data_IF_863300254269
#
_entry.id   IF_863300254269
#
_cell.length_a   1.000
_cell.length_b   1.000
_cell.length_c   1.000
_cell.angle_alpha   90.00
_cell.angle_beta   90.00
_cell.angle_gamma   90.00
#
_symmetry.space_group_name_H-M   'P 1'
#
loop_
_entity.id
_entity.type
_entity.pdbx_description
1 polymer ?
#
# COMPACT_ATOMS: atom_id res chain seq x y z
N UNK A 1 -82.28 14.77 -0.13
CA UNK A 1 -81.26 14.97 0.40
C UNK A 1 -80.64 13.35 0.98
N UNK A 2 -79.27 12.42 -0.15
CA UNK A 2 -78.75 13.22 -0.31
C UNK A 2 -77.65 13.68 -1.67
N UNK A 3 -76.63 13.71 -1.10
CA UNK A 3 -75.99 14.69 -2.62
C UNK A 3 -75.37 14.14 -3.43
N UNK A 4 -75.41 14.51 -4.75
CA UNK A 4 -74.96 14.32 -6.18
C UNK A 4 -73.31 14.63 -6.60
N UNK A 5 -72.42 13.95 -6.32
CA UNK A 5 -71.41 15.04 -6.98
C UNK A 5 -70.64 13.26 -7.80
N UNK A 6 -70.72 13.58 -8.88
CA UNK A 6 -69.47 12.64 -10.10
C UNK A 6 -68.99 13.76 -10.79
N UNK A 7 -67.34 13.09 -11.69
CA UNK A 7 -66.73 14.33 -11.74
C UNK A 7 -66.92 14.97 -13.26
N UNK A 8 -66.24 15.80 -13.35
CA UNK A 8 -65.37 15.53 -14.30
C UNK A 8 -63.57 15.66 -14.36
N UNK A 9 -62.94 15.18 -15.54
CA UNK A 9 -61.99 15.29 -15.45
C UNK A 9 -61.00 16.07 -15.71
N UNK A 10 -59.60 16.38 -15.30
CA UNK A 10 -58.62 17.51 -15.11
C UNK A 10 -57.40 16.88 -15.53
N UNK A 11 -56.82 17.01 -17.15
CA UNK A 11 -55.88 16.40 -17.69
C UNK A 11 -54.60 17.47 -17.17
N UNK A 12 -53.46 16.68 -16.14
CA UNK A 12 -52.61 17.25 -15.90
C UNK A 12 -51.16 16.46 -17.01
N UNK A 13 -50.73 17.97 -17.70
CA UNK A 13 -49.50 17.30 -18.72
C UNK A 13 -47.99 17.24 -17.77
N UNK A 14 -47.57 15.96 -17.91
CA UNK A 14 -46.22 15.59 -17.20
C UNK A 14 -45.33 16.83 -18.11
N UNK A 15 -45.04 18.18 -17.33
CA UNK A 15 -43.31 18.51 -17.85
C UNK A 15 -42.65 17.65 -18.08
N UNK A 16 -42.22 16.72 -18.41
CA UNK A 16 -40.21 16.26 -18.50
C UNK A 16 -39.97 17.24 -18.45
N UNK A 17 -39.08 17.56 -17.34
CA UNK A 17 -37.62 18.23 -16.99
C UNK A 17 -37.16 17.91 -17.56
N UNK A 18 -36.39 18.68 -18.97
CA UNK A 18 -35.44 18.94 -19.42
C UNK A 18 -33.88 18.70 -19.10
N UNK A 19 -33.96 17.57 -18.62
CA UNK A 19 -32.01 16.86 -17.94
C UNK A 19 -30.94 17.89 -18.97
N UNK A 20 -30.09 18.64 -18.81
CA UNK A 20 -29.38 19.54 -19.59
C UNK A 20 -27.87 18.39 -19.90
N UNK A 21 -28.06 18.02 -20.98
CA UNK A 21 -27.25 16.96 -21.17
C UNK A 21 -25.86 17.25 -21.15
N UNK A 22 -25.62 18.39 -20.61
CA UNK A 22 -24.01 19.41 -20.27
C UNK A 22 -23.58 19.55 -18.69
N UNK A 23 -25.09 19.02 -17.91
CA UNK A 23 -24.47 18.41 -16.17
C UNK A 23 -24.28 17.49 -16.30
N UNK A 24 -23.52 17.51 -15.23
CA UNK A 24 -22.84 16.30 -14.09
C UNK A 24 -23.70 15.73 -13.90
N UNK A 25 -24.65 14.54 -13.95
CA UNK A 25 -25.47 13.98 -13.43
C UNK A 25 -25.45 13.44 -11.68
N UNK A 26 -26.50 13.34 -11.58
CA UNK A 26 -26.02 13.24 -9.90
C UNK A 26 -24.77 11.98 -9.55
N UNK A 27 -24.07 12.97 -8.64
CA UNK A 27 -22.84 11.65 -8.42
C UNK A 27 -23.02 10.48 -8.08
N UNK A 28 -22.92 9.36 -8.53
CA UNK A 28 -23.10 8.13 -8.12
C UNK A 28 -22.21 8.13 -6.72
N UNK A 29 -23.05 7.42 -5.90
CA UNK A 29 -22.50 7.48 -4.49
C UNK A 29 -21.75 6.86 -4.68
N UNK A 30 -20.28 7.38 -4.24
CA UNK A 30 -19.35 5.87 -3.75
C UNK A 30 -20.07 4.79 -3.07
N UNK A 31 -19.59 3.97 -3.50
CA UNK A 31 -20.16 2.32 -2.36
C UNK A 31 -19.06 2.81 -0.97
N UNK A 32 -19.63 3.51 -0.27
CA UNK A 32 -19.06 3.41 1.35
C UNK A 32 -18.62 2.25 1.40
N UNK A 33 -17.76 1.40 1.64
CA UNK A 33 -17.40 1.19 2.36
C UNK A 33 -17.68 1.52 3.89
N UNK A 34 -17.88 0.42 4.92
CA UNK A 34 -17.88 0.31 6.23
C UNK A 34 -16.75 1.23 6.63
N UNK A 35 -17.04 2.45 7.49
CA UNK A 35 -15.66 3.40 8.00
C UNK A 35 -14.61 2.55 8.76
N UNK A 36 -15.05 1.31 9.55
CA UNK A 36 -14.03 0.48 10.01
C UNK A 36 -13.50 -0.12 9.11
N UNK A 37 -13.76 -0.83 8.01
CA UNK A 37 -13.08 -1.36 7.17
C UNK A 37 -12.54 -0.68 6.66
N UNK A 38 -12.65 0.49 6.02
CA UNK A 38 -11.42 1.71 5.31
C UNK A 38 -10.22 1.91 6.38
N UNK A 39 -10.40 2.29 7.67
CA UNK A 39 -9.17 2.14 8.54
C UNK A 39 -8.98 0.88 8.54
N UNK A 40 -9.24 -0.23 8.52
CA UNK A 40 -8.47 -1.33 8.92
C UNK A 40 -7.82 -1.51 7.86
N UNK A 41 -8.29 -1.35 6.49
CA UNK A 41 -7.76 -0.96 5.37
C UNK A 41 -6.02 -0.71 5.66
N UNK A 42 -6.11 0.75 5.97
CA UNK A 42 -5.34 1.50 5.87
C UNK A 42 -4.09 1.05 6.97
N UNK A 43 -4.93 0.65 8.62
CA UNK A 43 -3.88 -0.12 9.24
C UNK A 43 -2.90 -0.99 8.96
N UNK A 44 -3.55 -2.18 8.24
CA UNK A 44 -2.70 -3.15 7.16
C UNK A 44 -1.94 -2.63 6.37
N UNK A 45 -2.49 -1.44 5.60
CA UNK A 45 -1.33 -1.17 4.62
C UNK A 45 0.20 -0.22 5.43
N UNK A 46 -0.34 0.65 6.02
CA UNK A 46 0.57 1.55 7.12
C UNK A 46 1.16 1.27 8.20
N UNK A 47 0.68 0.29 8.98
CA UNK A 47 1.03 -0.23 10.33
C UNK A 47 1.79 -2.05 10.61
N UNK A 48 0.36 -2.75 10.40
CA UNK A 48 1.00 -3.84 10.36
C UNK A 48 -0.15 -4.60 9.61
N UNK A 49 0.39 -5.61 8.58
CA UNK A 49 -0.12 -6.09 7.49
C UNK A 49 -0.20 -7.49 8.19
N UNK A 50 0.53 -8.02 8.69
CA UNK A 50 -0.16 -9.68 8.53
C UNK A 50 -0.09 -10.13 10.39
N UNK A 51 -0.90 -8.82 11.21
CA UNK A 51 -1.55 -9.16 12.65
C UNK A 51 -2.40 -10.09 12.49
N UNK A 52 -2.61 -10.38 13.19
CA UNK A 52 -3.60 -11.24 14.05
C UNK A 52 -4.56 -10.70 15.19
N UNK A 53 -5.66 -9.97 14.19
CA UNK A 53 -6.15 -8.89 15.16
C UNK A 53 -7.25 -9.32 16.46
N UNK A 54 -7.42 -10.20 16.43
CA UNK A 54 -8.50 -10.85 17.82
C UNK A 54 -6.74 -10.96 19.17
N UNK A 55 -6.09 -11.68 18.80
CA UNK A 55 -4.86 -11.80 19.57
C UNK A 55 -4.19 -10.07 20.21
N UNK A 56 -4.24 -9.39 18.90
CA UNK A 56 -4.38 -7.68 19.32
C UNK A 56 -4.91 -6.89 20.49
N UNK A 57 -6.14 -7.09 20.28
CA UNK A 57 -7.07 -6.76 20.86
C UNK A 57 -7.24 -7.42 22.18
N UNK A 58 -7.05 -8.98 22.42
CA UNK A 58 -7.19 -9.20 23.77
C UNK A 58 -5.99 -8.74 24.53
N UNK A 59 -4.60 -9.06 23.82
CA UNK A 59 -3.91 -8.87 24.69
C UNK A 59 -3.65 -7.25 24.83
N UNK A 60 -4.02 -6.62 23.99
CA UNK A 60 -4.19 -4.56 24.21
C UNK A 60 -5.22 -3.96 25.41
N UNK A 61 -5.88 -5.15 25.54
CA UNK A 61 -6.97 -4.70 26.82
C UNK A 61 -6.54 -5.41 27.60
N UNK A 62 -6.28 -6.44 27.77
CA UNK A 62 -5.28 -6.68 28.81
C UNK A 62 -4.40 -5.86 29.58
N UNK A 63 -3.81 -5.44 28.70
CA UNK A 63 -2.74 -4.37 28.82
C UNK A 63 -3.22 -2.69 29.28
N UNK A 64 -4.54 -2.23 29.19
CA UNK A 64 -5.18 -1.05 29.09
C UNK A 64 -6.00 -1.22 30.48
N UNK A 65 -6.14 -2.69 31.13
CA UNK A 65 -7.02 -3.28 32.02
C UNK A 65 -6.13 -3.78 33.13
N UNK A 66 -5.82 -5.05 33.34
CA UNK A 66 -5.54 -5.98 34.01
C UNK A 66 -3.95 -5.64 34.60
N UNK A 67 -3.07 -5.65 33.79
CA UNK A 67 -2.17 -5.26 33.53
C UNK A 67 -1.30 -3.43 33.47
N UNK A 68 -2.38 -2.83 33.21
CA UNK A 68 -2.07 -1.01 33.49
C UNK A 68 -1.10 -0.78 34.39
N UNK A 69 -0.93 -1.50 35.33
CA UNK A 69 0.01 -0.70 36.42
C UNK A 69 1.47 -1.67 36.47
N UNK A 70 1.55 -2.68 35.57
CA UNK A 70 3.00 -3.20 35.15
C UNK A 70 3.61 -2.54 34.87
N UNK A 71 5.02 -2.57 34.89
CA UNK A 71 6.22 -1.79 34.04
C UNK A 71 6.55 -2.24 33.15
N UNK A 72 6.43 -1.26 31.71
CA UNK A 72 7.38 -1.63 30.45
C UNK A 72 8.47 -2.66 30.20
N UNK A 73 9.24 -2.83 31.63
CA UNK A 73 10.20 -3.83 31.81
C UNK A 73 9.81 -5.46 31.85
N UNK A 74 8.34 -5.60 32.49
CA UNK A 74 8.24 -6.65 32.64
C UNK A 74 7.39 -7.51 31.57
N UNK A 75 7.61 -6.76 30.50
CA UNK A 75 7.35 -7.53 29.49
C UNK A 75 8.28 -7.62 28.04
N UNK A 76 8.29 -8.85 27.65
CA UNK A 76 9.18 -8.77 26.43
C UNK A 76 8.83 -8.32 25.30
N UNK A 77 10.62 -7.56 24.69
CA UNK A 77 10.57 -6.79 23.16
C UNK A 77 8.94 -7.02 22.36
N UNK A 78 8.75 -8.18 22.22
CA UNK A 78 7.09 -8.91 20.86
C UNK A 78 5.96 -8.49 21.89
N UNK A 79 6.02 -8.55 23.11
CA UNK A 79 4.61 -7.66 23.87
C UNK A 79 4.45 -6.34 23.84
N UNK A 80 5.63 -5.32 23.64
CA UNK A 80 5.93 -3.96 23.96
C UNK A 80 5.46 -3.52 22.82
N UNK A 81 6.23 -4.47 21.75
CA UNK A 81 5.49 -3.99 19.99
C UNK A 81 4.35 -4.16 19.69
N UNK A 82 3.58 -5.80 20.21
CA UNK A 82 2.09 -5.72 19.92
C UNK A 82 1.64 -4.65 20.45
N UNK A 83 1.92 -4.09 22.06
CA UNK A 83 0.93 -2.85 22.13
C UNK A 83 0.84 -1.61 21.57
N UNK A 84 2.31 -1.38 21.35
CA UNK A 84 2.39 -0.10 20.32
C UNK A 84 1.76 -0.02 19.25
N UNK A 85 1.03 -1.78 18.31
CA UNK A 85 0.96 -1.57 17.06
C UNK A 85 -0.87 -1.54 17.62
N UNK A 86 -1.56 -2.06 19.14
CA UNK A 86 -2.66 -1.84 19.35
C UNK A 86 -2.88 -0.51 19.57
N UNK A 87 -1.47 0.77 20.21
CA UNK A 87 -2.27 1.82 20.76
C UNK A 87 -1.94 2.78 19.58
N UNK A 88 -1.20 2.62 18.49
CA UNK A 88 -1.41 3.19 17.03
C UNK A 88 -3.39 2.59 16.19
N UNK A 89 -3.16 1.36 16.46
CA UNK A 89 -4.78 1.22 15.93
C UNK A 89 -5.70 1.89 16.80
N UNK A 90 -5.99 1.95 17.93
CA UNK A 90 -6.65 2.86 18.70
C UNK A 90 -6.70 4.37 18.45
N UNK A 91 -5.82 5.24 18.20
CA UNK A 91 -5.49 6.40 17.61
C UNK A 91 -6.05 6.79 16.34
N UNK A 92 -5.84 5.54 15.24
CA UNK A 92 -6.50 5.36 13.54
C UNK A 92 -7.90 5.37 13.37
N UNK A 93 -8.72 4.76 14.45
CA UNK A 93 -10.16 4.41 14.48
C UNK A 93 -10.99 5.44 15.59
N UNK A 94 -11.41 6.35 15.08
CA UNK A 94 -12.06 6.93 16.64
C UNK A 94 -13.24 6.73 16.83
N UNK A 95 -13.09 6.42 18.28
CA UNK A 95 -14.56 5.57 19.11
C UNK A 95 -13.93 4.48 19.66
N UNK A 96 -13.09 3.80 19.35
CA UNK A 96 -12.82 2.14 19.09
C UNK A 96 -12.44 1.63 20.50
N UNK A 97 -11.83 2.32 21.05
CA UNK A 97 -11.35 3.11 22.69
C UNK A 97 -12.80 2.24 23.32
N UNK A 98 -13.60 3.29 23.06
CA UNK A 98 -14.79 3.18 24.13
C UNK A 98 -15.63 1.81 23.74
N UNK A 99 -15.53 1.56 22.58
CA UNK A 99 -16.16 1.09 21.63
C UNK A 99 -15.93 -0.62 22.25
N UNK A 100 -14.47 -0.92 22.45
CA UNK A 100 -13.75 -1.95 23.41
C UNK A 100 -13.85 -2.05 24.72
N UNK A 101 -13.64 -0.67 25.47
CA UNK A 101 -14.15 -0.86 26.68
C UNK A 101 -15.61 -1.03 27.42
N UNK A 102 -16.49 -0.60 26.54
CA UNK A 102 -18.02 -1.02 27.10
C UNK A 102 -18.62 -2.37 26.30
N UNK A 103 -18.04 -2.80 25.30
CA UNK A 103 -18.48 -4.03 24.59
C UNK A 103 -17.98 -5.07 25.15
N UNK A 104 -18.84 -6.13 25.09
CA UNK A 104 -18.89 -7.70 25.72
C UNK A 104 -17.62 -8.46 24.48
N UNK A 105 -17.69 -9.92 25.19
CA UNK A 105 -16.83 -10.63 24.50
C UNK A 105 -17.04 -10.60 23.02
N UNK A 106 -18.73 -11.09 22.53
CA UNK A 106 -18.78 -10.97 21.78
C UNK A 106 -18.81 -10.08 20.49
N UNK A 107 -18.92 -8.69 21.00
CA UNK A 107 -18.79 -7.35 20.76
C UNK A 107 -17.15 -6.57 20.02
N UNK A 108 -16.08 -7.33 21.12
CA UNK A 108 -15.57 -7.63 21.23
C UNK A 108 -14.85 -8.41 19.31
N UNK A 109 -15.13 -9.74 19.54
CA UNK A 109 -15.09 -10.80 18.46
C UNK A 109 -15.40 -10.35 17.37
N UNK A 110 -16.92 -9.82 17.52
CA UNK A 110 -17.30 -9.01 16.31
C UNK A 110 -16.43 -7.87 15.58
N UNK A 111 -16.02 -7.23 16.79
CA UNK A 111 -15.19 -5.98 16.06
C UNK A 111 -13.51 -6.73 15.10
N UNK A 112 -13.18 -7.61 15.94
CA UNK A 112 -11.81 -8.04 15.30
C UNK A 112 -12.15 -8.40 14.27
N UNK A 113 -13.00 -9.28 13.53
CA UNK A 113 -13.43 -10.11 12.43
C UNK A 113 -13.89 -9.13 11.40
N UNK A 114 -14.40 -7.73 11.95
CA UNK A 114 -14.32 -6.76 10.88
C UNK A 114 -13.01 -6.25 10.28
N UNK A 115 -11.84 -5.76 11.28
CA UNK A 115 -10.84 -5.34 11.42
C UNK A 115 -10.05 -6.00 10.32
N UNK A 116 -9.95 -7.47 10.88
CA UNK A 116 -9.38 -8.80 10.24
C UNK A 116 -9.53 -8.82 8.75
N UNK A 117 -11.18 -8.64 8.48
CA UNK A 117 -11.53 -8.62 6.79
C UNK A 117 -11.18 -7.18 6.45
N UNK A 118 -11.11 -6.12 7.09
CA UNK A 118 -10.42 -5.00 6.43
C UNK A 118 -9.49 -5.07 6.12
N UNK A 119 -8.06 -5.30 6.70
CA UNK A 119 -6.90 -5.56 6.48
C UNK A 119 -6.53 -6.79 5.59
N UNK A 120 -7.12 -8.07 5.44
CA UNK A 120 -7.19 -9.52 4.55
C UNK A 120 -7.76 -8.62 3.40
N UNK A 121 -9.04 -8.06 3.16
CA UNK A 121 -9.62 -7.67 2.04
C UNK A 121 -8.39 -6.73 0.88
N UNK A 122 -7.74 -5.65 1.73
CA UNK A 122 -6.62 -4.69 1.55
C UNK A 122 -5.58 -5.61 0.45
N UNK A 123 -4.97 -6.48 1.47
CA UNK A 123 -3.89 -7.58 0.94
C UNK A 123 -4.82 -8.15 -0.07
N UNK A 124 -5.26 -8.73 -0.44
CA UNK A 124 -6.47 -9.47 -1.52
C UNK A 124 -6.51 -8.87 -2.81
N UNK A 125 -6.61 -7.70 -2.40
CA UNK A 125 -6.89 -6.29 -3.76
C UNK A 125 -5.93 -6.32 -4.28
N UNK A 126 -4.36 -6.14 -3.33
CA UNK A 126 -3.23 -5.65 -3.70
C UNK A 126 -2.23 -7.00 -4.86
N UNK A 127 -2.88 -7.73 -3.91
CA UNK A 127 -2.06 -9.13 -4.46
C UNK A 127 -2.75 -9.40 -6.21
N UNK A 128 -4.46 -8.83 -5.88
CA UNK A 128 -4.94 -9.51 -7.16
C UNK A 128 -4.73 -8.68 -8.51
N UNK A 129 -4.62 -6.90 -7.84
CA UNK A 129 -3.62 -5.73 -8.81
C UNK A 129 -2.13 -5.81 -9.23
N UNK A 130 -1.22 -6.47 -8.56
CA UNK A 130 -0.11 -6.41 -8.52
C UNK A 130 0.43 -7.59 -9.85
N UNK A 131 -0.40 -8.39 -9.36
CA UNK A 131 0.03 -9.80 -10.18
C UNK A 131 0.38 -9.61 -11.79
N UNK A 132 -0.24 -8.72 -12.20
CA UNK A 132 -0.55 -8.10 -13.64
C UNK A 132 1.08 -6.86 -13.98
N UNK A 133 0.59 -6.43 -13.33
CA UNK A 133 1.28 -4.48 -13.32
C UNK A 133 2.67 -4.94 -12.98
N UNK A 134 3.33 -6.14 -11.95
CA UNK A 134 4.58 -5.88 -11.84
C UNK A 134 5.40 -6.82 -13.35
N UNK A 135 4.59 -7.17 -14.17
CA UNK A 135 5.24 -7.65 -15.01
C UNK A 135 5.43 -6.80 -16.15
N UNK A 136 4.80 -5.53 -16.20
CA UNK A 136 5.61 -4.46 -16.94
C UNK A 136 6.51 -3.59 -16.69
N UNK A 137 6.90 -3.81 -15.08
CA UNK A 137 8.14 -3.13 -14.25
C UNK A 137 9.64 -3.71 -14.34
N UNK A 138 9.22 -5.08 -14.76
CA UNK A 138 10.76 -6.34 -14.63
C UNK A 138 11.57 -5.80 -15.87
N UNK A 139 10.30 -5.71 -16.97
CA UNK A 139 10.82 -6.00 -18.60
C UNK A 139 11.65 -4.42 -18.44
N UNK A 140 13.21 -4.93 -19.22
CA UNK A 140 13.87 -3.22 -19.64
C UNK A 140 13.39 -2.85 -20.56
N UNK A 141 13.08 -1.73 -21.04
CA UNK A 141 13.22 -0.94 -21.95
C UNK A 141 12.93 -1.61 -23.37
N UNK A 142 12.20 -1.56 -24.09
CA UNK A 142 12.69 -1.98 -25.52
C UNK A 142 12.70 -3.54 -25.90
N UNK A 143 12.81 -4.56 -24.19
CA UNK A 143 13.10 -6.00 -24.07
C UNK A 143 11.26 -6.44 -24.00
N UNK A 144 11.45 -7.91 -24.20
CA UNK A 144 10.64 -8.90 -23.61
C UNK A 144 10.51 -9.93 -22.86
N UNK A 145 9.84 -10.32 -22.10
CA UNK A 145 9.98 -11.81 -21.35
C UNK A 145 9.89 -12.79 -22.19
N UNK A 146 11.46 -13.72 -21.67
CA UNK A 146 11.44 -14.95 -22.71
C UNK A 146 11.58 -15.77 -21.89
N UNK A 147 10.81 -17.05 -21.66
CA UNK A 147 9.56 -16.85 -22.34
C UNK A 147 8.39 -15.86 -22.14
N UNK A 148 7.13 -15.59 -22.60
CA UNK A 148 6.48 -14.58 -22.32
C UNK A 148 5.14 -15.41 -21.07
N UNK A 149 5.51 -14.36 -20.25
CA UNK A 149 4.99 -14.96 -18.58
C UNK A 149 3.25 -14.14 -18.79
N UNK A 150 2.42 -15.02 -18.55
CA UNK A 150 0.95 -15.35 -18.50
C UNK A 150 0.85 -13.98 -17.45
N UNK A 151 0.04 -12.97 -17.75
CA UNK A 151 -0.48 -11.81 -16.56
C UNK A 151 -1.50 -12.56 -15.26
N UNK A 152 -1.94 -13.52 -15.81
CA UNK A 152 -3.06 -13.93 -14.82
C UNK A 152 -2.56 -14.99 -14.28
N UNK A 153 -1.65 -16.07 -14.18
CA UNK A 153 -0.81 -17.22 -14.14
C UNK A 153 0.19 -16.85 -13.55
N UNK A 154 0.53 -17.41 -12.19
CA UNK A 154 1.64 -17.25 -11.91
C UNK A 154 2.55 -18.81 -11.98
N UNK A 155 2.15 -19.87 -12.33
CA UNK A 155 3.03 -20.97 -12.30
C UNK A 155 4.56 -20.87 -12.99
N UNK A 156 4.61 -19.83 -14.19
CA UNK A 156 5.75 -19.84 -14.82
C UNK A 156 6.32 -18.31 -14.34
N UNK A 157 5.98 -17.81 -13.04
CA UNK A 157 6.70 -17.22 -12.39
C UNK A 157 7.80 -17.81 -11.43
N UNK A 158 8.61 -17.18 -10.67
CA UNK A 158 9.93 -17.31 -9.74
C UNK A 158 11.17 -18.10 -10.22
N UNK A 159 11.47 -19.13 -9.59
CA UNK A 159 12.66 -19.42 -10.08
C UNK A 159 12.70 -20.23 -11.65
N UNK A 160 11.77 -20.37 -12.23
CA UNK A 160 11.22 -21.49 -13.28
C UNK A 160 11.83 -20.36 -14.50
N UNK A 161 11.65 -18.99 -14.35
CA UNK A 161 11.39 -17.94 -15.47
C UNK A 161 12.88 -17.18 -14.99
N UNK A 162 13.52 -16.65 -15.99
CA UNK A 162 14.91 -16.33 -15.97
C UNK A 162 15.17 -14.55 -15.21
N UNK A 163 14.12 -14.11 -15.35
CA UNK A 163 13.82 -12.79 -15.30
C UNK A 163 13.33 -12.77 -14.13
N UNK A 164 12.10 -12.95 -13.12
CA UNK A 164 11.68 -13.20 -11.81
C UNK A 164 12.88 -14.12 -11.08
N UNK A 165 13.15 -15.55 -11.74
CA UNK A 165 14.10 -15.94 -10.66
C UNK A 165 15.43 -14.74 -9.90
N UNK A 166 15.75 -14.16 -11.23
CA UNK A 166 17.26 -13.54 -10.65
C UNK A 166 16.73 -12.80 -10.04
N UNK A 167 15.52 -11.92 -10.29
CA UNK A 167 15.09 -10.84 -8.52
C UNK A 167 14.86 -11.28 -7.66
N UNK A 168 13.98 -12.55 -7.61
CA UNK A 168 14.05 -13.17 -6.10
C UNK A 168 15.18 -13.79 -5.57
N UNK A 169 16.52 -14.09 -6.59
CA UNK A 169 17.54 -14.92 -5.71
C UNK A 169 17.97 -14.03 -4.82
N UNK A 170 18.68 -14.97 -3.57
CA UNK A 170 19.52 -14.02 -2.65
C UNK A 170 20.15 -13.29 -2.98
N UNK A 171 20.04 -11.78 -2.77
CA UNK A 171 21.56 -10.79 -2.79
C UNK A 171 22.53 -11.17 -2.97
N UNK A 172 23.38 -12.24 -2.17
CA UNK A 172 24.46 -12.59 -1.92
C UNK A 172 25.08 -13.91 -2.87
N UNK A 173 23.96 -14.18 -3.59
CA UNK A 173 23.97 -15.48 -4.74
C UNK A 173 23.88 -14.67 -6.22
N UNK A 174 24.81 -15.55 -6.51
CA UNK A 174 24.94 -15.09 -8.22
C UNK A 174 24.08 -16.22 -8.89
N UNK A 175 22.60 -15.47 -9.49
CA UNK A 175 21.82 -15.91 -10.42
C UNK A 175 23.07 -16.63 -11.85
N UNK A 176 24.06 -16.25 -12.32
CA UNK A 176 24.46 -16.77 -13.60
C UNK A 176 24.91 -18.24 -13.42
N UNK A 177 25.44 -18.33 -11.99
CA UNK A 177 26.07 -20.13 -11.93
C UNK A 177 24.50 -20.85 -12.15
N UNK A 178 24.79 -22.19 -13.08
CA UNK A 178 23.82 -23.15 -13.50
C UNK A 178 23.58 -24.00 -11.56
N UNK A 179 24.19 -24.09 -10.81
CA UNK A 179 23.88 -25.03 -9.36
C UNK A 179 22.56 -24.28 -9.04
N UNK A 180 23.15 -22.71 -8.76
CA UNK A 180 22.36 -22.27 -8.04
C UNK A 180 20.55 -22.48 -8.88
N UNK A 181 20.80 -22.00 -9.92
CA UNK A 181 19.30 -21.98 -10.59
C UNK A 181 18.69 -23.81 -10.48
N UNK A 182 19.55 -24.55 -10.82
CA UNK A 182 18.83 -26.01 -10.48
C UNK A 182 18.28 -26.19 -9.31
N UNK A 183 19.03 -26.37 -8.29
CA UNK A 183 18.69 -25.92 -6.54
C UNK A 183 17.59 -25.34 -6.30
N UNK A 184 17.28 -24.18 -6.78
CA UNK A 184 16.49 -23.19 -6.70
C UNK A 184 14.83 -23.31 -7.30
N UNK A 185 14.89 -24.65 -8.63
CA UNK A 185 14.15 -24.83 -9.62
C UNK A 185 13.48 -25.97 -9.07
N UNK A 186 14.38 -26.56 -8.78
CA UNK A 186 13.89 -28.32 -7.72
C UNK A 186 13.64 -28.10 -6.46
N UNK A 187 13.67 -26.97 -5.62
CA UNK A 187 13.10 -26.63 -4.20
C UNK A 187 14.44 -27.47 -3.24
N UNK A 188 15.56 -28.03 -3.97
CA UNK A 188 16.36 -28.58 -2.99
C UNK A 188 17.13 -27.57 -2.39
N UNK A 189 17.42 -26.37 -2.44
CA UNK A 189 17.53 -24.79 -1.53
C UNK A 189 16.35 -24.23 -1.59
N UNK A 190 15.76 -24.16 -0.36
CA UNK A 190 15.16 -23.01 0.37
C UNK A 190 15.25 -22.44 0.86
N UNK A 191 15.10 -21.25 0.11
CA UNK A 191 15.62 -19.95 1.21
C UNK A 191 14.73 -19.35 2.54
N UNK A 192 15.40 -18.87 3.48
CA UNK A 192 14.62 -18.75 4.73
C UNK A 192 14.39 -16.87 4.34
N UNK A 193 12.77 -16.91 4.90
CA UNK A 193 12.37 -15.42 4.85
C UNK A 193 13.37 -14.24 5.44
N UNK A 194 14.61 -14.45 5.83
CA UNK A 194 15.36 -13.39 5.76
C UNK A 194 16.42 -13.25 5.44
N UNK A 195 16.49 -14.03 4.28
CA UNK A 195 17.79 -14.09 3.01
C UNK A 195 17.09 -13.46 2.38
N UNK A 196 17.58 -12.54 1.77
CA UNK A 196 17.13 -10.95 1.35
C UNK A 196 17.40 -11.12 -0.41
N UNK A 197 16.12 -11.14 -1.50
CA UNK A 197 16.11 -11.04 -2.72
C UNK A 197 17.03 -9.83 -3.53
N UNK A 198 17.77 -10.48 -4.38
CA UNK A 198 18.38 -9.17 -5.55
C UNK A 198 16.72 -8.16 -5.86
N UNK A 199 16.17 -8.51 -5.90
CA UNK A 199 15.16 -7.29 -5.80
C UNK A 199 14.72 -5.79 -4.82
N UNK A 200 15.14 -6.21 -3.68
CA UNK A 200 15.20 -5.23 -3.35
C UNK A 200 16.05 -3.77 -3.41
N UNK A 201 17.52 -4.80 -4.42
CA UNK A 201 18.63 -3.63 -3.94
C UNK A 201 18.42 -2.85 -5.84
N UNK A 202 18.71 -1.27 -5.25
CA UNK A 202 18.90 -0.62 -6.80
C UNK A 202 20.39 -1.14 -7.24
N UNK A 203 20.21 -1.75 -8.05
CA UNK A 203 21.49 -2.41 -8.98
C UNK A 203 21.53 -4.27 -8.35
N UNK A 204 23.39 -4.31 -8.21
CA UNK A 204 24.10 -5.22 -7.31
C UNK A 204 24.07 -5.25 -6.40
N UNK A 205 24.06 -6.19 -5.05
CA UNK A 205 24.49 -6.30 -3.99
C UNK A 205 25.88 -5.80 -4.20
N UNK A 206 26.65 -5.24 -3.00
CA UNK A 206 27.72 -4.74 -2.71
C UNK A 206 28.16 -5.18 -1.49
N UNK A 207 29.33 -6.62 -1.43
CA UNK A 207 29.94 -6.44 -0.30
C UNK A 207 30.49 -5.59 1.19
N UNK A 208 30.90 -4.72 0.22
CA UNK A 208 31.88 -3.69 1.10
C UNK A 208 31.01 -2.46 1.59
N UNK A 209 29.93 -2.41 0.62
CA UNK A 209 28.80 -1.52 1.36
C UNK A 209 27.04 -1.90 0.84
N UNK A 210 26.31 -3.14 1.83
CA UNK A 210 25.27 -3.89 2.23
C UNK A 210 24.43 -2.71 1.89
N UNK A 211 24.55 -1.63 2.01
CA UNK A 211 23.44 -0.40 2.35
C UNK A 211 23.40 0.11 0.87
N UNK A 212 24.06 0.10 0.46
CA UNK A 212 24.03 0.48 -1.17
C UNK A 212 22.83 0.12 -1.68
N UNK A 213 22.13 1.46 -2.04
CA UNK A 213 20.77 0.82 -3.29
C UNK A 213 19.55 -0.42 -2.64
N UNK A 214 20.08 -0.42 -0.78
CA UNK A 214 18.58 -1.17 0.00
C UNK A 214 17.40 -0.56 -0.53
N UNK A 215 16.73 -1.12 -0.29
CA UNK A 215 15.30 -0.57 -0.92
C UNK A 215 14.82 0.52 -1.50
N UNK A 216 15.83 0.59 -2.47
CA UNK A 216 15.98 1.43 -3.70
C UNK A 216 15.28 1.48 -5.04
N UNK A 217 15.22 -0.14 -5.11
CA UNK A 217 14.59 -0.57 -6.99
C UNK A 217 13.26 0.08 -7.53
N UNK A 218 13.61 0.14 -8.48
CA UNK A 218 12.52 1.39 -9.31
C UNK A 218 10.99 0.58 -8.82
N UNK A 219 11.43 -1.09 -8.97
CA UNK A 219 10.09 -1.76 -8.71
C UNK A 219 9.19 -1.75 -7.53
N UNK A 220 9.70 -1.46 -6.39
CA UNK A 220 9.46 -1.14 -4.90
C UNK A 220 8.69 0.15 -5.60
N UNK A 221 9.66 1.35 -5.64
CA UNK A 221 8.76 2.44 -5.90
C UNK A 221 7.25 2.35 -6.96
N UNK A 222 7.60 1.69 -7.89
CA UNK A 222 6.72 1.31 -8.65
C UNK A 222 5.19 0.92 -7.89
N UNK A 223 5.65 -0.06 -7.50
CA UNK A 223 4.37 -1.12 -6.72
C UNK A 223 3.87 -0.44 -5.87
N UNK A 224 4.87 0.91 -4.63
CA UNK A 224 4.33 1.47 -3.93
C UNK A 224 3.11 2.15 -4.54
N UNK A 225 3.61 2.97 -5.61
CA UNK A 225 2.55 4.36 -6.55
C UNK A 225 1.06 3.43 -6.82
N UNK A 226 1.68 1.98 -7.18
CA UNK A 226 0.28 1.21 -7.88
C UNK A 226 -0.38 0.85 -6.34
N UNK A 227 -0.04 0.41 -5.13
CA UNK A 227 -0.85 0.16 -3.78
C UNK A 227 -1.48 1.54 -3.22
N UNK A 228 -1.05 2.56 -3.46
CA UNK A 228 -1.22 3.85 -3.03
C UNK A 228 -1.78 4.79 -3.91
N UNK A 229 -2.58 4.48 -4.73
CA UNK A 229 -3.36 5.28 -5.80
C UNK A 229 -3.85 6.37 -5.76
N UNK A 230 -3.66 6.94 -4.88
CA UNK A 230 -4.08 8.79 -4.38
C UNK A 230 -2.83 9.06 -3.45
N UNK A 231 -2.40 10.11 -3.98
CA UNK A 231 -1.89 10.94 -3.38
C UNK A 231 -2.85 11.94 -1.89
N UNK A 232 -3.33 11.20 -1.74
CA UNK A 232 -4.29 11.66 -0.67
C UNK A 232 -4.76 10.80 0.54
N UNK A 233 -4.03 9.66 -0.02
CA UNK A 233 -4.63 8.39 1.47
C UNK A 233 -3.74 8.49 2.37
N UNK A 234 -2.27 8.78 2.13
CA UNK A 234 -0.76 8.74 2.59
C UNK A 234 -0.02 10.13 2.97
N UNK A 235 -0.04 10.44 3.82
CA UNK A 235 0.73 11.62 3.79
C UNK A 235 2.49 11.65 4.15
N UNK A 236 2.89 10.33 4.57
CA UNK A 236 4.09 10.06 4.63
C UNK A 236 4.41 8.39 4.19
N UNK A 237 5.54 8.05 3.39
CA UNK A 237 6.10 6.83 3.79
C UNK A 237 6.30 5.95 4.99
N UNK A 238 6.16 4.73 5.57
CA UNK A 238 6.43 4.61 6.63
C UNK A 238 6.94 3.58 6.47
N UNK A 239 7.84 2.83 7.48
CA UNK A 239 8.78 2.02 7.60
C UNK A 239 7.79 0.69 6.99
N UNK A 240 6.83 0.22 7.78
CA UNK A 240 5.85 -0.81 7.74
C UNK A 240 5.20 -0.91 6.01
N UNK A 241 4.73 0.44 5.61
CA UNK A 241 4.46 0.39 4.32
C UNK A 241 5.36 -0.29 3.08
N UNK A 242 6.73 0.44 3.49
CA UNK A 242 7.58 -0.56 2.56
C UNK A 242 7.90 -1.87 2.79
N UNK A 243 7.48 -2.30 3.85
CA UNK A 243 7.90 -3.58 4.18
C UNK A 243 6.81 -4.40 3.71
N UNK A 244 5.62 -3.92 3.67
CA UNK A 244 4.37 -4.42 3.05
C UNK A 244 4.60 -4.60 1.55
N UNK A 245 4.86 -3.53 1.01
CA UNK A 245 4.86 -3.39 -0.67
C UNK A 245 6.15 -4.58 -0.93
N UNK A 246 7.53 -4.44 0.17
CA UNK A 246 8.33 -5.60 -0.72
C UNK A 246 7.81 -6.98 -0.47
N UNK A 247 6.97 -7.31 0.42
CA UNK A 247 6.51 -8.64 0.39
C UNK A 247 5.40 -8.89 -0.34
N UNK A 248 4.69 -7.37 -0.97
CA UNK A 248 3.56 -8.12 -2.08
C UNK A 248 4.33 -7.56 -3.37
N UNK A 249 5.61 -7.37 -3.80
CA UNK A 249 6.24 -7.31 -5.00
C UNK A 249 6.98 -8.93 -4.86
N UNK A 250 7.60 -9.34 -3.75
CA UNK A 250 7.92 -10.79 -3.75
C UNK A 250 6.98 -11.83 -4.09
N UNK A 251 6.60 -11.93 -3.55
CA UNK A 251 4.79 -12.57 -3.40
C UNK A 251 4.26 -12.59 -5.20
N UNK A 252 4.14 -11.41 -5.42
CA UNK A 252 3.85 -10.91 -7.31
C UNK A 252 4.96 -11.93 -8.32
N UNK A 253 5.93 -11.82 -7.76
CA UNK A 253 7.64 -11.92 -8.28
C UNK A 253 7.06 -13.43 -8.70
N UNK A 254 6.41 -14.34 -7.32
CA UNK A 254 6.51 -16.09 -6.97
C UNK A 254 5.72 -16.92 -7.96
N UNK A 255 6.28 -18.21 -7.63
CA UNK A 255 5.19 -19.20 -7.97
C UNK A 255 3.82 -19.79 -7.99
N UNK A 256 4.04 -19.23 -6.01
CA UNK A 256 3.13 -19.57 -5.26
C UNK A 256 1.49 -18.90 -6.07
N UNK A 257 0.49 -19.28 -5.82
CA UNK A 257 -0.96 -19.19 -6.18
C UNK A 257 -1.74 -18.53 -5.02
N UNK A 258 -1.55 -18.58 -3.71
CA UNK A 258 -1.83 -18.62 -2.78
C UNK A 258 -1.10 -17.75 -1.83
N UNK A 259 -1.30 -16.48 -0.78
CA UNK A 259 -0.63 -16.21 0.34
C UNK A 259 -1.02 -16.53 1.13
N UNK A 260 -0.39 -17.70 1.48
CA UNK A 260 -0.43 -18.87 3.21
C UNK A 260 0.52 -18.29 4.17
N UNK A 261 0.37 -18.43 5.40
CA UNK A 261 1.32 -18.27 6.61
C UNK A 261 2.07 -19.79 6.58
N UNK A 262 1.42 -20.46 6.26
CA UNK A 262 2.25 -22.01 6.50
C UNK A 262 2.86 -22.42 4.83
N UNK A 263 3.33 -21.31 3.84
CA UNK A 263 4.07 -21.73 2.86
C UNK A 263 5.18 -21.15 3.41
N UNK A 264 6.15 -22.71 3.62
CA UNK A 264 7.84 -22.06 4.31
C UNK A 264 8.57 -22.24 2.91
N UNK A 265 7.70 -22.03 1.85
CA UNK A 265 8.81 -22.14 0.31
C UNK A 265 8.83 -20.30 0.07
N UNK A 266 7.98 -20.04 -0.18
CA UNK A 266 8.01 -18.46 -0.04
C UNK A 266 7.95 -17.76 1.45
N UNK A 267 7.53 -18.53 2.38
CA UNK A 267 7.77 -17.70 3.70
C UNK A 267 7.53 -16.04 3.68
N UNK A 268 6.78 -15.91 3.81
CA UNK A 268 6.50 -14.44 3.54
C UNK A 268 6.13 -13.86 4.43
N UNK A 269 5.27 -14.33 5.73
CA UNK A 269 5.95 -13.78 7.03
C UNK A 269 7.22 -13.44 7.69
N UNK A 270 8.13 -14.19 7.69
CA UNK A 270 9.54 -14.35 8.16
C UNK A 270 10.07 -13.19 7.41
N UNK A 271 9.97 -12.85 5.99
CA UNK A 271 10.67 -12.16 5.20
C UNK A 271 9.61 -10.66 5.54
N UNK A 272 8.81 -10.51 6.24
CA UNK A 272 7.96 -9.17 6.22
C UNK A 272 8.61 -9.07 7.39
N UNK A 273 8.83 -9.36 8.84
CA UNK A 273 9.03 -9.33 9.78
C UNK A 273 10.96 -9.52 10.20
N UNK A 274 11.31 -10.07 9.07
CA UNK A 274 12.68 -9.32 8.85
C UNK A 274 13.10 -8.21 8.28
N UNK A 275 12.53 -7.38 7.71
CA UNK A 275 12.27 -6.26 7.19
C UNK A 275 11.96 -4.90 7.82
N UNK A 276 10.97 -5.42 8.46
CA UNK A 276 10.09 -4.59 9.75
C UNK A 276 11.24 -4.61 10.90
N UNK A 277 12.28 -5.72 11.50
CA UNK A 277 13.26 -6.11 12.19
C UNK A 277 14.41 -5.28 11.95
N UNK A 278 14.60 -4.91 10.38
CA UNK A 278 15.98 -4.00 9.45
C UNK A 278 15.45 -2.15 10.43
N UNK A 279 13.75 -1.90 9.87
CA UNK A 279 13.33 -0.69 10.04
C UNK A 279 13.68 0.36 11.96
N UNK A 280 13.57 -1.59 12.05
CA UNK A 280 13.48 -1.43 14.21
C UNK A 280 14.93 -1.54 14.56
N UNK A 281 15.90 -1.77 14.17
CA UNK A 281 17.31 -1.89 14.21
C UNK A 281 17.51 -0.85 14.99
N UNK A 282 18.11 -0.41 16.49
CA UNK A 282 18.88 0.75 16.53
C UNK A 282 19.99 1.53 15.87
N UNK A 283 20.77 0.33 15.61
CA UNK A 283 21.84 0.33 14.90
C UNK A 283 21.90 1.12 13.61
N UNK A 284 20.96 0.45 12.64
CA UNK A 284 20.06 0.93 11.47
C UNK A 284 19.73 2.52 11.19
N UNK A 285 19.16 2.98 12.10
CA UNK A 285 18.41 4.17 12.46
C UNK A 285 18.82 5.03 11.18
N UNK A 286 20.23 5.82 11.16
CA UNK A 286 20.72 6.96 10.74
C UNK A 286 20.15 6.02 8.95
N UNK A 287 20.81 5.17 8.20
CA UNK A 287 20.48 4.76 7.12
C UNK A 287 19.00 4.40 6.92
N UNK A 288 18.12 4.49 7.87
CA UNK A 288 16.85 4.07 7.85
C UNK A 288 16.05 5.57 7.58
N UNK A 289 16.41 6.31 8.49
CA UNK A 289 15.94 7.76 8.41
C UNK A 289 16.39 8.62 6.83
N UNK A 290 17.72 8.15 6.14
CA UNK A 290 18.18 8.64 4.95
C UNK A 290 17.41 7.81 4.02
N UNK A 291 16.86 6.47 4.04
CA UNK A 291 16.14 5.95 3.28
C UNK A 291 14.42 6.49 3.57
N UNK A 292 14.09 6.53 4.55
CA UNK A 292 12.55 7.07 4.23
C UNK A 292 12.54 9.03 3.68
N UNK A 293 13.62 9.18 3.72
CA UNK A 293 13.65 11.09 3.29
C UNK A 293 13.52 10.50 1.51
N UNK A 294 14.62 9.83 1.07
CA UNK A 294 14.56 9.25 -0.10
C UNK A 294 13.32 8.39 -0.81
N UNK A 295 12.57 7.91 -0.16
CA UNK A 295 11.33 7.22 -0.45
C UNK A 295 10.27 8.52 -0.40
N UNK A 296 10.15 9.27 0.60
CA UNK A 296 9.26 10.63 0.77
C UNK A 296 9.38 11.44 -0.81
N UNK A 297 10.71 11.43 -1.53
CA UNK A 297 10.88 12.47 -2.55
C UNK A 297 10.46 11.49 -3.42
N UNK A 298 10.29 10.36 -3.48
CA UNK A 298 10.05 9.54 -4.93
C UNK A 298 8.53 9.25 -5.04
N UNK A 299 8.04 9.39 -4.11
CA UNK A 299 6.53 8.82 -3.83
C UNK A 299 5.96 10.33 -3.99
N UNK A 300 6.22 11.27 -3.06
CA UNK A 300 5.84 12.81 -2.92
C UNK A 300 6.37 13.87 -3.78
N UNK A 301 6.55 14.06 -5.21
CA UNK A 301 7.08 14.85 -5.36
C UNK A 301 6.69 16.34 -4.95
N UNK A 302 5.52 16.71 -4.35
CA UNK A 302 5.46 18.03 -3.51
C UNK A 302 6.81 18.35 -2.64
N UNK A 303 7.02 17.08 -2.22
CA UNK A 303 7.91 17.11 -1.03
C UNK A 303 9.31 17.93 -1.00
N UNK A 304 9.79 18.28 -2.49
CA UNK A 304 10.51 19.05 -2.91
C UNK A 304 10.16 20.07 -3.49
N UNK A 305 8.69 20.68 -3.07
CA UNK A 305 8.03 21.77 -3.86
C UNK A 305 8.51 22.90 -2.68
N UNK A 306 8.88 23.06 -1.49
CA UNK A 306 9.16 23.90 -0.65
C UNK A 306 10.50 24.62 -1.53
N UNK A 307 11.04 24.22 -2.30
CA UNK A 307 12.50 24.96 -2.86
C UNK A 307 12.10 25.21 -3.86
N UNK A 308 10.82 25.43 -4.82
CA UNK A 308 10.27 25.40 -6.04
C UNK A 308 10.31 26.63 -6.41
N UNK A 309 11.00 27.81 -6.70
CA UNK A 309 10.93 29.09 -7.45
C UNK A 309 10.15 29.29 -8.71
N UNK A 310 9.00 29.78 -8.92
CA UNK A 310 8.31 29.50 -9.97
C UNK A 310 8.92 30.03 -11.63
N UNK A 311 8.89 29.10 -12.15
CA UNK A 311 9.37 29.18 -13.38
C UNK A 311 9.34 30.43 -14.04
N UNK A 312 10.18 31.64 -14.35
CA UNK A 312 9.77 32.71 -14.77
C UNK A 312 9.74 32.86 -16.24
N UNK A 313 9.61 31.67 -17.18
CA UNK A 313 9.88 31.47 -18.56
C UNK A 313 8.93 30.66 -19.06
N UNK A 314 7.73 30.04 -17.63
CA UNK A 314 7.03 28.97 -18.40
C UNK A 314 5.42 29.34 -19.14
N UNK A 315 5.32 28.56 -20.37
CA UNK A 315 3.80 29.04 -21.18
C UNK A 315 2.67 29.66 -20.06
N UNK A 316 2.50 29.27 -18.73
CA UNK A 316 1.26 30.08 -18.23
C UNK A 316 1.82 31.69 -17.44
N UNK A 317 3.40 31.94 -17.90
CA UNK A 317 3.48 33.10 -17.62
C UNK A 317 3.56 33.89 -18.53
N UNK A 318 4.11 33.29 -19.70
CA UNK A 318 3.60 34.01 -21.26
C UNK A 318 2.16 34.65 -21.54
N UNK A 319 1.21 33.31 -21.21
CA UNK A 319 0.24 33.38 -21.18
C UNK A 319 -0.54 34.73 -20.52
N UNK A 320 -0.44 34.85 -19.56
CA UNK A 320 -0.34 36.11 -18.17
C UNK A 320 -0.20 37.55 -19.01
N UNK A 321 1.55 37.43 -19.49
CA UNK A 321 1.59 38.78 -20.26
C UNK A 321 0.73 38.70 -21.06
N UNK A 322 0.63 38.09 -22.15
CA UNK A 322 -0.11 38.20 -23.09
C UNK A 322 -1.36 38.65 -22.85
N UNK A 323 -2.27 38.33 -21.98
CA UNK A 323 -3.28 38.77 -21.32
C UNK A 323 -3.64 40.01 -20.87
N UNK A 324 -2.27 40.82 -19.98
CA UNK A 324 -1.98 41.77 -19.46
C UNK A 324 -1.71 42.64 -20.46
N UNK A 325 -1.59 42.43 -21.60
CA UNK A 325 -0.98 43.34 -22.91
C UNK A 325 -2.30 43.88 -23.65
N UNK A 326 -3.06 42.60 -23.66
CA UNK A 326 -4.05 42.31 -24.44
C UNK A 326 -5.72 43.72 -23.84
N UNK A 327 -5.56 43.48 -22.10
CA UNK A 327 -6.39 44.40 -21.57
C UNK A 327 -5.81 45.92 -21.50
N UNK A 328 -4.72 46.06 -21.71
CA UNK A 328 -3.85 47.61 -21.71
C UNK A 328 -4.06 48.03 -23.49
N UNK A 329 -4.13 47.62 -24.55
CA UNK A 329 -4.58 47.48 -25.40
C UNK A 329 -5.73 47.65 -26.10
N UNK A 330 -6.81 47.20 -24.78
CA UNK A 330 -8.25 47.29 -25.46
C UNK A 330 -8.46 49.04 -24.18
N UNK A 331 -8.01 48.97 -23.00
CA UNK A 331 -7.81 50.43 -22.73
C UNK A 331 -7.99 51.26 -23.18
N UNK A 332 -6.90 51.35 -24.27
CA UNK A 332 -6.45 52.94 -25.62
C UNK A 332 -6.96 52.40 -26.19
N UNK A 333 -8.07 51.89 -26.79
CA UNK A 333 -8.99 51.64 -27.73
C UNK A 333 -10.30 52.52 -27.39
N UNK A 334 -10.55 52.76 -25.86
CA UNK A 334 -11.68 53.04 -25.20
C UNK A 334 -11.60 54.20 -24.59
N UNK A 335 -10.15 55.03 -24.85
CA UNK A 335 -10.21 56.34 -24.77
C UNK A 335 -9.73 57.28 -25.52
#
# INVERSE_FOLDING_TARGET
MPDKNSQPQATTTSKRHHEDALRLGPRKKVCYSDPLVSHSRHFGHMVHALCNVQNLLTNGLLRLGELAEEPDESFTLEQRREHLVFNVLLQMIPGLEECLMDGCEDDILSIATMLQKGVSSARSDDTKSLKGAILNWIVPAGQSLTPPIARNIKMDHGFHHERTGALLCPAEMDWSDPQVKENLRNGDLIIPGDQWPAFLYAGNFDREDPWKGLFKNIILVSAYKHVFTSPSSVDNVTPASIAYVTTQVRFALSSSAVFSRLDTITDSERFYNSVLEYFADVDEQEEVKELLIWWNRQVFPSYSSAQCTPAKDGARAIMKEKRALRKRAQEQLTQ
#
